data_IF_212721536740
#
_entry.id   IF_212721536740
#
_cell.length_a   1.000
_cell.length_b   1.000
_cell.length_c   1.000
_cell.angle_alpha   90.00
_cell.angle_beta   90.00
_cell.angle_gamma   90.00
#
_symmetry.space_group_name_H-M   'P 1'
#
loop_
_entity.id
_entity.type
_entity.pdbx_description
1 polymer ?
#
# COMPACT_ATOMS: atom_id res chain seq x y z
N UNK A 1 28.14 0.54 5.61
CA UNK A 1 27.83 0.59 3.87
C UNK A 1 26.90 -0.47 4.16
N UNK A 2 25.72 -0.07 3.66
CA UNK A 2 24.88 -1.06 3.07
C UNK A 2 24.36 -1.27 1.64
N UNK A 3 25.10 -2.51 1.31
CA UNK A 3 25.14 -3.22 -0.48
C UNK A 3 23.68 -3.14 -0.90
N UNK A 4 23.62 -2.37 -1.75
CA UNK A 4 22.88 -2.14 -2.50
C UNK A 4 23.07 -3.52 -3.89
N UNK A 5 21.36 -4.12 -3.88
CA UNK A 5 21.82 -5.31 -4.65
C UNK A 5 21.23 -5.24 -5.89
N UNK A 6 22.12 -5.86 -7.19
CA UNK A 6 21.38 -5.82 -8.38
C UNK A 6 21.10 -7.28 -8.50
N UNK A 7 19.95 -7.01 -9.87
CA UNK A 7 18.83 -8.53 -9.82
C UNK A 7 20.14 -9.82 -9.84
N UNK A 8 20.88 -9.59 -10.60
CA UNK A 8 21.80 -10.15 -10.78
C UNK A 8 22.59 -11.05 -9.38
N UNK A 9 22.79 -10.08 -8.57
CA UNK A 9 23.32 -10.33 -6.93
C UNK A 9 22.22 -11.05 -6.24
N UNK A 10 21.36 -10.27 -6.10
CA UNK A 10 19.61 -11.01 -4.98
C UNK A 10 20.04 -12.70 -5.96
N UNK A 11 20.10 -13.04 -6.99
CA UNK A 11 19.60 -14.05 -7.77
C UNK A 11 21.22 -15.12 -7.27
N UNK A 12 22.44 -14.61 -7.33
CA UNK A 12 23.55 -15.56 -6.74
C UNK A 12 22.85 -15.61 -4.69
N UNK A 13 22.75 -14.96 -4.08
CA UNK A 13 22.44 -15.07 -2.90
C UNK A 13 21.33 -15.90 -2.37
N UNK A 14 20.58 -16.08 -3.09
CA UNK A 14 19.06 -16.87 -3.59
C UNK A 14 19.82 -18.28 -3.74
N UNK A 15 20.91 -18.59 -5.05
CA UNK A 15 21.19 -20.06 -4.93
C UNK A 15 21.95 -20.74 -3.70
N UNK A 16 23.12 -19.88 -2.80
CA UNK A 16 23.29 -20.42 -1.56
C UNK A 16 22.86 -20.66 -1.01
N UNK A 17 21.26 -20.31 -0.56
CA UNK A 17 20.11 -20.65 0.33
C UNK A 17 19.65 -22.11 -0.04
N UNK A 18 19.81 -22.68 -1.46
CA UNK A 18 19.48 -23.82 -2.22
C UNK A 18 20.19 -24.74 -1.65
N UNK A 19 21.57 -25.25 -1.16
CA UNK A 19 21.98 -26.32 -0.46
C UNK A 19 21.48 -26.35 1.06
N UNK A 20 20.65 -25.71 1.68
CA UNK A 20 20.17 -25.88 3.01
C UNK A 20 18.71 -26.46 3.04
N UNK A 21 18.14 -26.75 1.54
CA UNK A 21 16.03 -27.04 1.42
C UNK A 21 16.70 -28.79 1.29
N UNK A 22 17.47 -29.24 1.43
CA UNK A 22 17.33 -31.10 1.18
C UNK A 22 16.78 -31.68 2.94
N UNK A 23 16.59 -30.35 3.71
CA UNK A 23 16.53 -31.11 5.29
C UNK A 23 15.33 -30.51 5.39
N UNK A 24 14.14 -30.87 5.65
CA UNK A 24 12.71 -30.33 5.65
C UNK A 24 12.50 -29.70 6.88
N UNK A 25 13.00 -28.19 6.67
CA UNK A 25 12.39 -27.67 7.58
C UNK A 25 12.03 -26.53 7.15
N UNK A 26 10.60 -25.82 7.29
CA UNK A 26 10.09 -24.76 6.43
C UNK A 26 11.04 -23.71 7.10
N UNK A 27 11.18 -22.41 6.07
CA UNK A 27 11.77 -21.79 5.89
C UNK A 27 11.39 -20.31 7.25
N UNK A 28 9.88 -20.92 7.60
CA UNK A 28 9.54 -20.81 9.17
C UNK A 28 10.86 -19.99 10.17
N UNK A 29 11.87 -20.46 10.15
CA UNK A 29 13.12 -20.82 10.93
C UNK A 29 14.45 -19.39 11.04
N UNK A 30 13.94 -18.60 9.55
CA UNK A 30 15.41 -18.00 9.62
C UNK A 30 14.99 -16.60 9.90
N UNK A 31 14.19 -16.36 10.82
CA UNK A 31 14.59 -15.22 11.81
C UNK A 31 15.02 -15.67 13.31
N UNK A 32 16.32 -14.92 13.11
CA UNK A 32 16.53 -14.86 14.55
C UNK A 32 15.59 -14.60 15.32
N UNK A 33 14.92 -14.74 16.50
CA UNK A 33 14.21 -14.34 17.28
C UNK A 33 14.69 -12.69 17.60
N UNK A 34 15.61 -11.73 17.56
CA UNK A 34 16.33 -10.73 17.95
C UNK A 34 16.35 -10.08 17.06
N UNK A 35 15.85 -10.18 15.42
CA UNK A 35 15.89 -8.82 14.43
C UNK A 35 14.52 -7.70 15.02
N UNK A 36 15.36 -6.70 15.61
CA UNK A 36 14.20 -5.32 15.62
C UNK A 36 13.46 -5.12 14.70
N UNK A 37 12.02 -5.04 14.06
CA UNK A 37 11.23 -4.77 13.24
C UNK A 37 12.00 -2.81 12.95
N UNK A 38 12.52 -2.30 11.78
CA UNK A 38 12.33 -1.04 11.35
C UNK A 38 12.00 0.01 12.07
N UNK A 39 10.32 0.06 12.22
CA UNK A 39 9.38 0.86 13.27
C UNK A 39 9.31 -0.15 14.48
N UNK A 40 10.12 0.56 15.54
CA UNK A 40 9.17 0.64 16.81
C UNK A 40 7.90 0.93 17.39
N UNK A 41 7.13 0.68 17.17
CA UNK A 41 5.57 1.11 17.20
C UNK A 41 5.07 1.19 18.33
N UNK A 42 4.34 2.15 19.18
CA UNK A 42 3.89 2.56 20.17
C UNK A 42 2.75 2.27 19.73
N UNK A 43 1.36 1.51 20.18
CA UNK A 43 -0.12 1.86 20.05
C UNK A 43 -0.72 2.73 20.49
N UNK A 44 -1.71 3.41 19.54
CA UNK A 44 -2.66 4.63 20.04
C UNK A 44 -3.90 3.51 20.31
N UNK A 45 -4.37 2.93 19.57
CA UNK A 45 -5.31 1.84 19.14
C UNK A 45 -5.98 2.37 17.69
N UNK A 46 -7.41 1.75 17.75
CA UNK A 46 -8.55 1.98 16.38
C UNK A 46 -8.66 3.13 16.33
N UNK A 47 -8.63 4.28 15.10
CA UNK A 47 -8.87 5.49 15.27
C UNK A 47 -10.00 5.82 14.37
N UNK A 48 -10.42 4.91 13.48
CA UNK A 48 -11.39 5.23 12.64
C UNK A 48 -12.79 3.98 12.88
N UNK A 49 -13.42 4.07 12.80
CA UNK A 49 -14.82 3.05 12.61
C UNK A 49 -16.12 3.43 12.25
N UNK A 50 -16.77 3.11 11.42
CA UNK A 50 -17.79 2.94 11.06
C UNK A 50 -18.55 2.38 11.06
N UNK A 51 -20.16 2.00 12.45
CA UNK A 51 -20.52 1.26 12.12
C UNK A 51 -21.65 0.94 10.60
N UNK A 52 -21.82 -0.77 10.02
CA UNK A 52 -22.89 -0.81 9.04
C UNK A 52 -21.37 -0.37 7.72
N UNK A 53 -19.77 -0.64 8.04
CA UNK A 53 -19.18 -0.18 6.83
C UNK A 53 -17.86 -1.17 7.18
N UNK A 54 -17.19 -1.36 6.29
CA UNK A 54 -15.89 -1.84 5.84
C UNK A 54 -14.76 -0.56 6.02
N UNK A 55 -13.62 -0.22 6.95
CA UNK A 55 -12.71 0.85 6.68
C UNK A 55 -11.42 0.35 5.91
N UNK A 56 -11.12 0.71 5.02
CA UNK A 56 -9.64 0.31 4.15
C UNK A 56 -8.54 1.48 3.91
N UNK A 57 -7.47 1.54 3.73
CA UNK A 57 -6.45 2.44 3.19
C UNK A 57 -6.31 3.50 3.58
N UNK A 58 -6.33 3.84 4.97
CA UNK A 58 -6.48 4.97 4.95
C UNK A 58 -4.99 6.11 5.46
N UNK A 59 -5.14 6.52 4.30
CA UNK A 59 -3.86 7.69 3.72
C UNK A 59 -4.18 9.23 4.78
N UNK A 60 -2.96 9.28 5.59
CA UNK A 60 -3.06 10.10 6.69
C UNK A 60 -2.17 11.64 6.16
N UNK A 61 -2.77 13.08 6.07
CA UNK A 61 -2.08 14.48 5.53
C UNK A 61 -2.13 15.16 6.87
N UNK A 62 -1.19 16.07 6.99
CA UNK A 62 -1.78 17.21 7.99
C UNK A 62 -2.17 18.50 6.87
N UNK A 63 -3.07 19.00 7.54
CA UNK A 63 -4.00 19.99 6.85
C UNK A 63 -3.42 21.71 7.01
N UNK A 64 -3.28 22.63 6.29
CA UNK A 64 -3.23 23.71 6.52
C UNK A 64 -4.15 24.42 8.31
N UNK A 65 -5.06 23.95 8.62
CA UNK A 65 -5.63 24.35 9.62
C UNK A 65 -5.02 23.53 10.96
N UNK A 66 -4.31 22.67 10.38
CA UNK A 66 -3.06 22.25 11.68
C UNK A 66 -3.55 20.81 12.24
N UNK A 67 -4.96 20.03 11.55
CA UNK A 67 -5.69 19.13 11.89
C UNK A 67 -4.76 17.96 11.25
N UNK A 68 -5.57 17.15 11.30
CA UNK A 68 -4.60 15.22 10.33
C UNK A 68 -6.04 15.13 9.65
N UNK A 69 -6.11 15.19 8.49
CA UNK A 69 -6.84 14.67 7.63
C UNK A 69 -6.90 13.13 7.38
N UNK A 70 -7.94 11.97 7.00
CA UNK A 70 -7.60 11.22 6.31
C UNK A 70 -8.40 10.71 5.43
N UNK A 71 -7.81 10.01 4.35
CA UNK A 71 -8.60 10.01 2.90
C UNK A 71 -8.79 8.08 2.96
N UNK A 72 -10.02 7.73 3.08
CA UNK A 72 -9.91 6.17 3.16
C UNK A 72 -10.99 5.48 2.49
N UNK A 73 -10.58 4.47 2.30
CA UNK A 73 -12.04 3.88 1.50
C UNK A 73 -13.21 3.34 2.44
N UNK A 74 -13.96 3.60 2.15
CA UNK A 74 -15.14 2.46 3.13
C UNK A 74 -16.20 1.81 2.01
N UNK A 75 -16.81 0.57 2.41
CA UNK A 75 -18.42 0.09 1.61
C UNK A 75 -19.15 -0.41 2.52
N UNK A 76 -20.17 -0.79 1.88
CA UNK A 76 -20.68 -1.44 2.78
C UNK A 76 -21.03 -2.67 3.62
N UNK A 77 -21.11 -2.57 4.47
CA UNK A 77 -21.05 -4.01 5.64
C UNK A 77 -21.69 -5.84 5.05
N UNK A 78 -22.69 -5.26 4.01
CA UNK A 78 -23.80 -6.00 3.49
C UNK A 78 -22.86 -6.88 2.36
N UNK A 79 -22.07 -5.95 1.75
CA UNK A 79 -21.47 -6.41 0.78
C UNK A 79 -19.87 -7.68 1.29
N UNK A 80 -19.80 -7.92 2.08
CA UNK A 80 -18.86 -8.65 2.51
C UNK A 80 -17.26 -7.91 2.08
N UNK A 81 -16.31 -8.92 2.61
CA UNK A 81 -15.03 -8.21 2.72
C UNK A 81 -14.88 -7.95 0.67
N UNK A 82 -15.21 -8.41 0.49
CA UNK A 82 -15.18 -8.53 -1.21
C UNK A 82 -15.39 -7.13 -2.06
N UNK A 83 -16.61 -6.69 -1.24
CA UNK A 83 -17.34 -4.90 -1.60
C UNK A 83 -16.36 -4.37 -2.08
N UNK A 84 -15.00 -4.35 -1.86
CA UNK A 84 -13.96 -3.20 -2.06
C UNK A 84 -14.21 -2.87 -3.24
N UNK A 85 -14.58 -4.46 -4.39
CA UNK A 85 -14.10 -4.64 -5.93
C UNK A 85 -15.49 -3.47 -6.23
N UNK A 86 -16.45 -3.80 -5.58
CA UNK A 86 -17.67 -3.46 -6.32
C UNK A 86 -18.72 -2.35 -5.28
N UNK A 87 -18.31 -1.28 -5.09
CA UNK A 87 -18.78 -0.26 -4.52
C UNK A 87 -18.23 0.47 -3.00
N UNK A 88 -16.92 0.47 -3.21
CA UNK A 88 -15.90 1.42 -2.33
C UNK A 88 -15.91 2.73 -2.73
N UNK A 89 -16.05 3.32 -1.89
CA UNK A 89 -15.75 5.06 -2.57
C UNK A 89 -14.92 5.28 -1.18
N UNK A 90 -14.32 6.76 -1.62
CA UNK A 90 -13.66 6.94 -1.02
C UNK A 90 -13.81 8.32 0.08
N UNK A 91 -13.50 8.62 0.88
CA UNK A 91 -14.29 9.63 1.98
C UNK A 91 -13.43 10.11 3.32
N UNK A 92 -13.19 11.54 3.33
CA UNK A 92 -12.41 12.60 4.42
C UNK A 92 -13.20 11.90 5.66
N UNK A 93 -12.03 12.25 6.81
CA UNK A 93 -11.86 12.12 8.13
C UNK A 93 -11.33 13.47 8.41
N UNK A 94 -11.38 13.55 9.66
CA UNK A 94 -10.54 14.51 10.31
C UNK A 94 -10.45 14.16 11.84
N UNK A 95 -8.89 14.72 12.57
CA UNK A 95 -9.09 14.85 13.44
C UNK A 95 -8.16 15.90 14.27
N UNK A 96 -7.90 16.73 15.15
CA UNK A 96 -7.30 17.52 15.77
C UNK A 96 -5.63 16.92 15.71
N UNK A 97 -5.73 15.48 16.28
CA UNK A 97 -4.09 15.12 16.47
C UNK A 97 -4.35 13.52 16.00
N UNK A 98 -3.12 12.65 15.82
CA UNK A 98 -3.05 11.49 15.48
C UNK A 98 -3.74 10.84 16.82
N UNK A 99 -3.59 11.35 17.77
CA UNK A 99 -3.91 10.34 19.21
C UNK A 99 -5.29 10.60 19.37
N UNK A 100 -6.30 11.44 18.85
CA UNK A 100 -7.60 11.07 18.45
C UNK A 100 -8.29 9.92 17.97
N UNK A 101 -10.00 9.94 18.00
CA UNK A 101 -10.60 9.42 17.13
C UNK A 101 -10.81 10.21 15.94
N UNK A 102 -10.97 10.04 14.45
CA UNK A 102 -11.25 10.99 13.51
C UNK A 102 -12.44 10.59 13.15
N UNK A 103 -13.24 11.78 12.84
CA UNK A 103 -14.69 12.24 12.18
C UNK A 103 -15.17 11.60 11.14
N UNK A 104 -15.98 11.06 10.43
CA UNK A 104 -16.29 11.37 9.09
C UNK A 104 -16.54 12.28 8.37
N UNK A 105 -16.22 12.91 7.79
CA UNK A 105 -16.67 14.49 7.26
C UNK A 105 -17.65 13.89 5.69
N UNK A 106 -16.80 13.42 4.37
CA UNK A 106 -17.68 13.55 2.98
C UNK A 106 -17.11 12.32 2.59
N UNK A 107 -18.29 12.07 1.54
CA UNK A 107 -17.21 11.20 0.30
C UNK A 107 -16.98 12.56 -0.69
N UNK A 108 -15.75 12.02 -1.00
CA UNK A 108 -14.80 12.65 -1.84
C UNK A 108 -15.10 12.36 -3.13
N UNK A 109 -14.64 10.78 -3.07
CA UNK A 109 -14.71 10.21 -4.58
C UNK A 109 -15.88 9.06 -4.55
N UNK A 110 -16.84 8.92 -5.49
CA UNK A 110 -18.02 7.84 -5.36
C UNK A 110 -17.60 7.33 -6.79
N UNK A 111 -17.79 5.81 -6.98
CA UNK A 111 -18.01 5.04 -8.06
C UNK A 111 -18.94 5.96 -9.53
N UNK A 112 -18.29 6.35 -10.66
CA UNK A 112 -19.19 7.02 -11.24
C UNK A 112 -20.43 6.73 -12.63
N UNK A 113 -20.23 4.90 -12.15
CA UNK A 113 -21.03 4.67 -13.18
C UNK A 113 -21.34 3.64 -14.34
N UNK A 114 -21.87 3.60 -15.18
CA UNK A 114 -21.54 2.80 -16.59
C UNK A 114 -20.87 3.71 -17.17
N UNK A 115 -20.04 3.64 -18.31
CA UNK A 115 -19.22 4.65 -19.12
C UNK A 115 -17.78 5.11 -18.59
N UNK A 116 -17.95 4.99 -17.47
CA UNK A 116 -16.52 5.10 -16.69
C UNK A 116 -15.53 4.26 -16.18
N UNK A 117 -14.36 4.91 -16.61
CA UNK A 117 -13.56 3.01 -15.96
C UNK A 117 -13.53 2.69 -14.68
N UNK A 118 -13.81 4.08 -13.74
CA UNK A 118 -14.14 3.75 -12.48
C UNK A 118 -15.88 3.53 -12.19
N UNK A 119 -16.71 3.04 -13.10
CA UNK A 119 -17.69 2.95 -12.76
C UNK A 119 -18.24 2.00 -11.35
N UNK A 120 -16.99 1.02 -11.37
CA UNK A 120 -17.97 0.80 -9.79
C UNK A 120 -17.09 0.42 -8.48
N UNK A 121 -16.07 0.98 -8.43
CA UNK A 121 -14.97 1.56 -7.30
C UNK A 121 -14.42 2.41 -7.22
N UNK A 122 -13.66 3.13 -6.11
CA UNK A 122 -13.10 4.01 -6.14
C UNK A 122 -12.59 3.65 -4.81
N UNK A 123 -11.19 3.13 -4.32
CA UNK A 123 -10.39 2.70 -3.74
C UNK A 123 -8.84 3.11 -3.53
N UNK A 124 -8.22 2.35 -2.46
CA UNK A 124 -6.41 2.39 -2.05
C UNK A 124 -6.16 3.98 -2.12
N UNK A 125 -6.60 5.00 -1.91
CA UNK A 125 -6.45 6.40 -1.85
C UNK A 125 -4.63 6.54 -0.97
N UNK A 126 -4.39 7.47 -2.10
CA UNK A 126 -3.04 8.32 -1.49
C UNK A 126 -3.33 9.72 -1.60
N UNK A 127 -3.08 10.58 -0.56
CA UNK A 127 -3.20 12.06 -0.61
C UNK A 127 -1.63 12.23 -0.46
N UNK A 128 -1.65 12.81 -1.75
CA UNK A 128 0.11 13.88 -1.24
C UNK A 128 -0.56 15.44 -1.54
N UNK A 129 0.60 16.25 -0.79
CA UNK A 129 0.62 17.82 -1.55
C UNK A 129 1.81 18.35 -2.36
N UNK A 130 1.91 18.80 -3.26
CA UNK A 130 2.77 19.16 -4.21
C UNK A 130 2.61 21.01 -4.59
N UNK A 131 3.59 21.52 -4.07
CA UNK A 131 3.13 22.93 -3.99
C UNK A 131 1.88 23.31 -3.42
N UNK A 132 1.13 23.95 -3.95
CA UNK A 132 -0.27 24.63 -3.11
C UNK A 132 -1.44 23.25 -3.97
N UNK A 133 -1.07 22.71 -4.25
CA UNK A 133 -2.31 21.47 -4.79
C UNK A 133 -2.00 20.42 -4.13
N UNK A 134 -3.32 19.60 -3.74
CA UNK A 134 -3.53 18.27 -3.26
C UNK A 134 -3.54 17.07 -4.53
N UNK A 135 -3.22 15.98 -4.44
CA UNK A 135 -3.02 14.85 -5.48
C UNK A 135 -3.98 13.75 -4.58
N UNK A 136 -4.64 12.98 -4.95
CA UNK A 136 -5.80 12.14 -4.63
C UNK A 136 -5.52 11.24 -5.63
N UNK A 137 -4.65 10.01 -5.52
CA UNK A 137 -4.07 8.97 -6.28
C UNK A 137 -4.85 7.91 -5.71
N UNK A 138 -5.77 7.30 -6.59
CA UNK A 138 -6.23 6.51 -6.52
C UNK A 138 -7.27 4.65 -7.29
N UNK A 139 -7.46 3.88 -6.92
CA UNK A 139 -7.84 2.73 -7.70
C UNK A 139 -9.37 2.90 -8.44
N UNK A 140 -9.75 2.84 -9.71
CA UNK A 140 -11.28 2.56 -10.20
C UNK A 140 -11.17 1.19 -10.90
N UNK A 141 -12.29 0.51 -11.19
CA UNK A 141 -12.67 -0.21 -11.94
C UNK A 141 -13.85 -0.52 -12.75
N UNK A 142 -14.03 -0.94 -14.03
CA UNK A 142 -15.09 -0.42 -14.60
C UNK A 142 -16.25 -1.65 -14.59
N UNK A 143 -15.75 -3.06 -13.93
CA UNK A 143 -16.44 -4.18 -13.80
C UNK A 143 -16.66 -5.01 -13.20
N UNK A 144 -15.92 -4.72 -11.86
CA UNK A 144 -16.11 -5.20 -10.66
C UNK A 144 -15.03 -6.26 -10.27
N UNK A 145 -14.46 -6.41 -11.46
CA UNK A 145 -13.08 -7.58 -11.66
C UNK A 145 -11.81 -6.59 -11.15
N UNK A 146 -10.91 -7.71 -11.01
CA UNK A 146 -9.19 -6.95 -11.00
C UNK A 146 -8.94 -6.95 -12.26
N UNK A 147 -9.13 -7.45 -13.34
CA UNK A 147 -8.85 -6.99 -14.59
C UNK A 147 -9.10 -5.07 -15.13
N UNK A 148 -9.70 -4.82 -14.99
CA UNK A 148 -10.12 -3.29 -15.72
C UNK A 148 -9.53 -2.61 -14.02
N UNK A 149 -8.85 -3.15 -13.18
CA UNK A 149 -8.56 -1.94 -12.15
C UNK A 149 -7.00 -1.13 -12.52
N UNK A 150 -7.56 -0.17 -12.45
CA UNK A 150 -6.91 1.40 -13.23
C UNK A 150 -6.11 2.24 -12.24
N UNK A 151 -4.82 2.87 -11.74
CA UNK A 151 -4.61 3.90 -11.04
C UNK A 151 -5.29 5.31 -11.77
N UNK A 152 -5.80 6.39 -11.12
CA UNK A 152 -6.40 7.40 -11.33
C UNK A 152 -5.80 8.46 -10.53
N UNK A 153 -5.87 10.03 -10.60
CA UNK A 153 -5.88 11.41 -10.19
C UNK A 153 -6.91 11.87 -9.78
N UNK A 154 -7.51 12.12 -8.63
CA UNK A 154 -8.10 13.65 -8.52
C UNK A 154 -7.12 14.60 -7.81
N UNK A 155 -7.02 15.95 -8.51
CA UNK A 155 -6.80 16.86 -7.81
C UNK A 155 -7.18 17.87 -7.00
N UNK A 156 -6.82 19.07 -6.42
CA UNK A 156 -7.56 20.02 -5.64
C UNK A 156 -6.37 20.72 -4.99
N UNK A 157 -7.38 22.06 -4.77
CA UNK A 157 -6.38 23.34 -4.09
C UNK A 157 -6.55 22.87 -2.25
N UNK A 158 -7.94 22.52 -2.41
CA UNK A 158 -8.44 22.44 -1.05
C UNK A 158 -8.66 20.72 -0.31
N UNK A 159 -8.34 20.15 0.74
CA UNK A 159 -8.31 18.95 1.30
C UNK A 159 -10.08 18.52 0.61
N UNK A 160 -10.93 19.30 1.06
CA UNK A 160 -12.36 18.97 0.98
C UNK A 160 -12.78 19.46 -0.38
N UNK A 161 -12.47 19.59 -1.25
CA UNK A 161 -12.40 19.99 -2.22
C UNK A 161 -12.65 21.20 -2.90
N UNK A 162 -13.19 21.62 -4.61
CA UNK A 162 -14.08 20.32 -5.23
C UNK A 162 -12.38 19.73 -6.13
N UNK A 163 -12.98 19.01 -5.93
CA UNK A 163 -11.90 18.01 -6.75
C UNK A 163 -11.99 17.46 -8.63
N UNK A 164 -10.76 18.04 -8.85
CA UNK A 164 -10.91 17.80 -10.51
C UNK A 164 -10.72 16.30 -10.80
N UNK A 165 -11.58 15.68 -11.26
CA UNK A 165 -11.32 14.13 -11.62
C UNK A 165 -10.96 13.49 -13.19
N UNK A 166 -10.33 13.28 -14.08
CA UNK A 166 -10.39 13.46 -15.56
C UNK A 166 -10.95 12.17 -15.90
N UNK A 167 -11.36 12.25 -16.61
CA UNK A 167 -12.37 10.94 -17.49
C UNK A 167 -11.23 9.72 -18.19
N UNK A 168 -10.31 9.88 -18.03
CA UNK A 168 -9.14 9.10 -18.38
C UNK A 168 -8.42 8.35 -17.02
N UNK A 169 -7.96 7.43 -16.56
CA UNK A 169 -7.47 6.87 -15.62
C UNK A 169 -5.45 7.16 -16.06
N UNK A 170 -4.81 7.37 -15.05
CA UNK A 170 -3.92 8.35 -14.83
C UNK A 170 -2.77 7.15 -15.58
N UNK A 171 -2.73 5.76 -15.10
CA UNK A 171 -1.74 4.65 -15.52
C UNK A 171 -2.62 3.88 -16.27
N UNK A 172 -2.29 3.48 -17.18
CA UNK A 172 -2.82 2.12 -18.30
C UNK A 172 -2.03 0.66 -17.70
N UNK A 173 -2.16 -0.49 -17.87
CA UNK A 173 -1.40 -1.57 -18.01
C UNK A 173 -0.40 -1.35 -19.37
N UNK A 174 0.59 -2.94 -19.07
CA UNK A 174 0.88 -2.90 -20.19
C UNK A 174 0.50 -3.87 -21.54
N UNK A 175 1.18 -4.06 -22.47
CA UNK A 175 0.67 -4.88 -23.36
C UNK A 175 0.18 -6.28 -23.12
N UNK A 176 -0.46 -7.21 -23.72
CA UNK A 176 -0.54 -8.49 -23.74
C UNK A 176 0.30 -9.07 -23.52
N UNK A 177 0.30 -10.39 -22.95
CA UNK A 177 1.45 -10.97 -22.39
C UNK A 177 2.66 -10.24 -21.58
N UNK A 178 2.85 -9.39 -21.46
CA UNK A 178 3.45 -8.73 -20.44
C UNK A 178 3.45 -8.61 -19.01
N UNK A 179 4.49 -8.64 -18.22
CA UNK A 179 4.07 -8.91 -16.56
C UNK A 179 2.89 -7.57 -15.77
N UNK A 180 2.64 -6.95 -16.18
CA UNK A 180 1.60 -5.76 -15.97
C UNK A 180 0.73 -5.76 -16.90
N UNK A 181 0.57 -6.61 -17.24
CA UNK A 181 -1.06 -6.77 -18.63
C UNK A 181 -2.30 -6.74 -17.55
N UNK A 182 -2.31 -7.44 -16.50
CA UNK A 182 -3.59 -7.73 -16.11
C UNK A 182 -4.37 -6.14 -15.41
N UNK A 183 -3.56 -5.27 -15.20
CA UNK A 183 -4.16 -4.14 -14.31
C UNK A 183 -3.02 -3.14 -13.77
N UNK A 184 -3.23 -1.77 -13.24
CA UNK A 184 -2.62 -1.22 -12.25
C UNK A 184 -3.03 -0.70 -11.40
N UNK A 185 -2.57 -0.87 -10.00
CA UNK A 185 -2.98 -0.66 -9.04
C UNK A 185 -2.09 -0.29 -7.99
N UNK A 186 -2.77 0.41 -6.27
CA UNK A 186 -1.78 0.32 -5.38
C UNK A 186 -0.58 1.58 -5.43
N UNK A 187 -0.89 2.89 -5.86
CA UNK A 187 -0.40 4.15 -5.97
C UNK A 187 0.55 3.86 -4.93
N UNK A 188 1.91 4.42 -5.43
CA UNK A 188 2.54 5.01 -4.52
C UNK A 188 3.52 6.05 -4.91
N UNK A 189 3.65 7.31 -4.52
CA UNK A 189 4.10 8.46 -5.03
C UNK A 189 5.33 9.22 -4.24
N UNK A 190 6.17 9.81 -4.73
CA UNK A 190 7.39 10.50 -4.60
C UNK A 190 8.23 11.43 -5.57
N UNK A 191 8.96 12.38 -5.11
CA UNK A 191 9.94 13.20 -6.19
C UNK A 191 10.72 12.73 -5.91
N UNK A 192 11.40 12.21 -7.02
CA UNK A 192 12.87 11.69 -6.98
C UNK A 192 14.13 12.62 -7.38
N UNK A 193 14.96 12.09 -7.06
CA UNK A 193 16.64 12.76 -7.10
C UNK A 193 17.07 13.59 -8.25
N UNK A 194 16.03 12.88 -9.63
CA UNK A 194 16.75 13.33 -11.02
C UNK A 194 15.42 14.30 -10.88
N UNK A 195 14.32 15.12 -9.96
CA UNK A 195 13.43 16.33 -10.72
C UNK A 195 12.21 15.66 -10.79
N UNK A 196 12.11 14.44 -11.04
CA UNK A 196 11.07 13.74 -11.93
C UNK A 196 10.05 13.44 -10.67
N UNK A 197 8.73 12.94 -10.70
CA UNK A 197 7.60 12.39 -10.02
C UNK A 197 7.50 11.13 -10.75
N UNK A 198 7.98 10.02 -9.28
CA UNK A 198 7.80 9.12 -9.59
C UNK A 198 6.86 8.43 -8.75
N UNK A 199 5.84 7.46 -9.49
CA UNK A 199 4.71 6.82 -9.33
C UNK A 199 5.21 5.21 -9.50
N UNK A 200 5.47 4.28 -8.24
CA UNK A 200 5.77 2.58 -8.58
C UNK A 200 4.08 2.08 -8.24
N UNK A 201 3.79 1.54 -8.71
CA UNK A 201 2.49 0.73 -9.10
C UNK A 201 2.63 -0.89 -9.25
N UNK A 202 1.73 -1.47 -8.67
CA UNK A 202 1.85 -3.14 -8.41
C UNK A 202 0.91 -3.41 -9.65
N UNK A 203 1.23 -3.98 -10.37
CA UNK A 203 0.96 -4.85 -11.32
C UNK A 203 1.00 -6.77 -10.84
N UNK A 204 0.45 -7.59 -12.12
CA UNK A 204 1.04 -8.95 -12.38
C UNK A 204 0.54 -9.46 -13.55
N UNK A 205 0.85 -10.56 -14.43
CA UNK A 205 0.44 -11.19 -15.72
C UNK A 205 -0.80 -11.97 -15.50
N UNK A 206 -1.63 -11.53 -16.79
CA UNK A 206 -3.09 -11.86 -16.75
C UNK A 206 -3.12 -13.36 -16.91
N UNK A 207 -2.22 -14.11 -17.50
CA UNK A 207 -2.25 -15.79 -17.89
C UNK A 207 -1.64 -16.09 -16.41
N UNK A 208 -0.90 -15.51 -15.49
CA UNK A 208 -0.12 -16.18 -14.48
C UNK A 208 -1.73 -16.25 -13.31
N UNK A 209 -2.30 -14.88 -13.23
CA UNK A 209 -3.33 -15.05 -12.29
C UNK A 209 -4.64 -16.11 -13.03
N UNK A 210 -4.98 -16.12 -14.16
CA UNK A 210 -6.02 -17.24 -14.25
C UNK A 210 -5.56 -18.44 -14.14
N UNK A 211 -4.38 -18.76 -14.55
CA UNK A 211 -3.93 -19.91 -14.60
C UNK A 211 -3.38 -20.88 -13.14
N UNK A 212 -2.68 -19.91 -12.04
CA UNK A 212 -2.38 -20.37 -10.78
C UNK A 212 -3.72 -20.19 -9.60
N UNK A 213 -3.85 -21.77 -9.18
CA UNK A 213 -4.65 -22.20 -7.95
C UNK A 213 -3.74 -21.35 -6.57
N UNK A 214 -5.02 -21.19 -5.54
CA UNK A 214 -4.75 -21.12 -4.34
C UNK A 214 -4.98 -19.44 -3.96
N UNK A 215 -4.61 -18.91 -2.80
CA UNK A 215 -5.22 -18.49 -1.92
C UNK A 215 -4.56 -16.69 -2.36
N UNK A 216 -3.35 -16.77 -2.58
CA UNK A 216 -2.69 -15.63 -3.76
C UNK A 216 -2.26 -16.46 -5.28
N UNK A 217 -3.03 -15.38 -6.30
CA UNK A 217 -2.88 -15.39 -7.97
C UNK A 217 -1.99 -14.36 -8.50
N UNK A 218 -1.17 -14.91 -9.29
CA UNK A 218 -0.64 -14.18 -9.68
C UNK A 218 0.71 -13.49 -9.03
N UNK A 219 1.98 -13.69 -9.65
CA UNK A 219 3.13 -13.01 -9.23
C UNK A 219 2.96 -11.27 -9.12
N UNK A 220 2.88 -10.69 -7.52
CA UNK A 220 2.65 -9.35 -7.80
C UNK A 220 4.32 -8.36 -7.81
N UNK A 221 4.21 -7.67 -8.77
CA UNK A 221 5.49 -7.14 -8.90
C UNK A 221 5.18 -5.27 -8.66
N UNK A 222 5.74 -4.92 -8.93
CA UNK A 222 6.32 -3.33 -8.65
C UNK A 222 6.92 -2.96 -9.84
N UNK A 223 6.44 -1.57 -10.57
CA UNK A 223 6.77 -1.07 -11.65
C UNK A 223 7.17 0.24 -11.02
N UNK A 224 7.50 1.04 -11.74
CA UNK A 224 8.00 2.47 -12.07
C UNK A 224 7.26 2.94 -13.22
N UNK A 225 6.74 4.38 -12.90
CA UNK A 225 6.63 4.96 -14.34
C UNK A 225 7.09 6.60 -13.71
N UNK A 226 7.44 7.46 -14.41
CA UNK A 226 7.94 8.39 -14.18
C UNK A 226 7.47 9.71 -14.73
N UNK A 227 6.77 10.97 -14.26
CA UNK A 227 6.74 12.32 -15.32
C UNK A 227 7.01 13.63 -14.84
N UNK A 228 7.36 14.82 -15.69
CA UNK A 228 8.02 15.84 -15.35
C UNK A 228 6.93 16.93 -14.46
N UNK A 229 5.74 16.23 -14.66
CA UNK A 229 4.78 16.77 -13.81
C UNK A 229 3.74 15.92 -13.01
N UNK A 230 3.51 15.77 -11.28
CA UNK A 230 2.98 15.42 -11.04
C UNK A 230 1.62 14.83 -11.36
N UNK A 231 0.58 15.50 -12.13
CA UNK A 231 0.03 15.03 -12.74
C UNK A 231 0.04 14.24 -13.92
N UNK A 232 1.12 14.03 -13.98
CA UNK A 232 1.93 12.96 -15.54
C UNK A 232 1.92 14.10 -16.85
N UNK A 233 2.14 13.04 -18.10
CA UNK A 233 2.13 12.03 -18.08
C UNK A 233 3.22 11.17 -17.77
N UNK A 234 2.75 9.51 -16.92
CA UNK A 234 3.97 8.87 -16.27
C UNK A 234 4.30 7.71 -17.54
N UNK A 235 5.27 7.50 -17.88
CA UNK A 235 6.08 6.92 -18.83
C UNK A 235 6.83 5.76 -17.89
N UNK A 236 6.18 4.31 -18.10
CA UNK A 236 7.21 3.35 -17.30
C UNK A 236 8.40 3.02 -17.85
N UNK A 237 9.03 2.99 -16.80
CA UNK A 237 10.55 2.86 -17.32
C UNK A 237 10.98 1.34 -17.81
N UNK A 238 11.92 1.07 -18.57
CA UNK A 238 12.51 -0.08 -19.10
C UNK A 238 13.07 -1.07 -18.34
N UNK A 239 13.40 -0.85 -17.47
CA UNK A 239 13.65 -1.39 -16.32
C UNK A 239 12.62 -2.59 -15.15
N UNK A 240 11.78 -2.11 -15.64
CA UNK A 240 10.08 -2.66 -15.15
C UNK A 240 10.19 -3.95 -15.61
N UNK A 241 9.64 -5.04 -13.94
CA UNK A 241 9.77 -4.88 -12.94
C UNK A 241 11.02 -4.01 -12.12
N UNK A 242 10.67 -2.99 -10.95
CA UNK A 242 12.02 -3.06 -10.13
C UNK A 242 11.27 -3.90 -8.84
N UNK A 243 10.63 -4.21 -8.48
CA UNK A 243 10.45 -5.32 -7.62
C UNK A 243 9.87 -6.36 -8.18
N UNK A 244 10.52 -7.92 -7.94
CA UNK A 244 10.13 -9.04 -8.55
C UNK A 244 10.85 -10.23 -7.14
N UNK A 245 9.67 -10.98 -7.09
CA UNK A 245 10.28 -11.85 -6.06
C UNK A 245 9.42 -13.21 -6.64
N UNK A 246 9.19 -13.29 -7.62
CA UNK A 246 8.66 -14.20 -8.53
C UNK A 246 9.92 -15.61 -8.78
N UNK A 247 11.13 -15.42 -8.18
CA UNK A 247 11.94 -16.49 -8.00
C UNK A 247 12.19 -17.03 -7.09
N UNK A 248 11.24 -16.47 -6.04
CA UNK A 248 12.03 -16.73 -4.40
C UNK A 248 10.59 -17.79 -4.75
N UNK A 249 10.80 -19.47 -3.90
CA UNK A 249 9.88 -20.22 -2.71
C UNK A 249 8.50 -19.30 -2.43
N UNK A 250 7.24 -20.30 -2.37
CA UNK A 250 6.17 -20.14 -1.85
C UNK A 250 5.64 -18.73 -2.41
N UNK A 251 5.81 -18.45 -4.03
CA UNK A 251 5.01 -17.18 -4.28
C UNK A 251 4.85 -16.01 -3.44
N UNK A 252 5.99 -15.68 -2.87
CA UNK A 252 6.75 -14.65 -2.30
C UNK A 252 6.43 -13.39 -3.14
N UNK A 253 5.68 -12.50 -2.22
CA UNK A 253 5.39 -11.25 -2.72
C UNK A 253 5.31 -10.13 -2.08
N UNK A 254 5.00 -9.06 -2.34
CA UNK A 254 4.84 -7.29 -1.39
C UNK A 254 3.44 -7.16 -2.31
N UNK A 255 2.49 -6.27 -1.51
CA UNK A 255 1.55 -5.25 -1.46
C UNK A 255 1.83 -4.01 -0.51
N UNK A 256 0.93 -3.10 -1.03
CA UNK A 256 0.43 -1.72 -0.61
C UNK A 256 1.66 -1.15 -0.32
N UNK A 257 2.45 -1.02 -0.86
CA UNK A 257 3.54 0.27 -0.85
C UNK A 257 3.11 1.23 -0.70
N UNK A 258 3.87 2.09 0.46
CA UNK A 258 4.24 3.34 0.64
C UNK A 258 5.64 3.86 0.67
N UNK A 259 5.85 4.99 -0.24
CA UNK A 259 7.13 5.46 -0.55
C UNK A 259 7.52 6.54 -0.14
N UNK A 260 8.51 6.78 0.94
CA UNK A 260 8.65 8.36 1.31
C UNK A 260 10.52 9.03 1.22
N UNK A 261 10.88 9.96 1.08
CA UNK A 261 12.10 10.11 1.28
C UNK A 261 12.54 10.41 2.31
N UNK A 262 13.69 10.12 3.10
CA UNK A 262 14.47 10.67 4.08
C UNK A 262 16.28 10.25 3.76
N UNK A 263 16.52 11.28 4.34
CA UNK A 263 17.99 10.77 4.31
C UNK A 263 18.65 10.61 3.03
N UNK A 264 18.41 11.53 2.02
CA UNK A 264 18.59 11.09 0.68
C UNK A 264 18.31 9.96 0.37
N UNK A 265 17.96 8.78 0.22
CA UNK A 265 17.17 7.38 0.31
C UNK A 265 15.64 7.59 0.26
N UNK A 266 15.35 6.68 -1.08
CA UNK A 266 13.83 6.40 -1.01
C UNK A 266 13.59 5.17 -0.14
N UNK A 267 13.01 5.24 0.70
CA UNK A 267 12.61 4.15 1.52
C UNK A 267 11.14 3.83 1.23
N UNK A 268 10.27 1.97 1.07
CA UNK A 268 9.43 1.78 0.98
C UNK A 268 8.91 1.18 2.03
N UNK A 269 7.65 1.23 2.57
CA UNK A 269 6.99 0.52 3.83
C UNK A 269 5.96 -0.28 2.80
N UNK A 270 5.76 -2.11 3.50
CA UNK A 270 4.95 -2.42 2.19
C UNK A 270 4.53 -3.88 3.07
N UNK A 271 3.54 -4.48 3.16
CA UNK A 271 3.10 -5.34 3.41
C UNK A 271 3.13 -6.37 2.92
N UNK A 272 3.90 -7.60 3.97
CA UNK A 272 4.75 -8.85 3.48
C UNK A 272 3.51 -10.48 3.06
N UNK A 273 3.57 -10.86 1.73
CA UNK A 273 2.70 -11.62 1.06
C UNK A 273 3.74 -12.66 0.90
N UNK A 274 4.34 -13.20 1.93
CA UNK A 274 4.84 -14.64 2.04
C UNK A 274 6.64 -14.64 2.21
N UNK A 275 7.56 -13.09 2.28
CA UNK A 275 8.90 -12.79 2.32
C UNK A 275 9.44 -13.40 3.55
N UNK A 276 8.73 -13.26 4.36
CA UNK A 276 9.08 -14.27 5.61
C UNK A 276 7.79 -14.66 6.45
N UNK A 277 6.09 -14.01 5.98
CA UNK A 277 5.36 -14.75 6.52
C UNK A 277 3.97 -14.29 5.88
N UNK A 278 3.05 -14.25 6.17
CA UNK A 278 1.84 -12.71 5.24
C UNK A 278 1.59 -12.32 6.46
N UNK A 279 1.88 -11.38 7.28
CA UNK A 279 1.66 -11.03 8.48
C UNK A 279 2.19 -9.66 8.81
N UNK A 280 3.92 -9.43 8.62
CA UNK A 280 4.70 -8.45 8.83
C UNK A 280 4.27 -7.50 7.98
N UNK A 281 5.40 -6.50 8.32
CA UNK A 281 5.46 -5.29 7.18
C UNK A 281 7.33 -4.98 6.81
N UNK A 282 7.41 -5.13 5.19
CA UNK A 282 8.68 -5.17 4.91
C UNK A 282 9.20 -3.67 4.39
N UNK A 283 10.08 -3.42 5.02
CA UNK A 283 11.38 -2.18 4.25
C UNK A 283 12.09 -2.62 4.33
N UNK A 284 11.94 -1.70 2.45
CA UNK A 284 13.16 -1.71 1.81
C UNK A 284 13.83 -0.15 1.40
N UNK A 285 15.10 -0.29 0.74
CA UNK A 285 15.47 1.15 0.26
C UNK A 285 16.00 0.93 -0.50
N UNK A 286 16.00 2.31 -1.43
CA UNK A 286 16.63 2.48 -2.89
C UNK A 286 17.04 3.76 -2.86
N UNK A 287 18.13 4.21 -3.89
CA UNK A 287 18.28 5.61 -4.15
C UNK A 287 18.14 6.03 -5.19
N UNK A 288 17.80 5.28 -6.47
CA UNK A 288 17.51 5.25 -7.79
C UNK A 288 15.88 4.84 -8.37
N UNK A 289 15.23 4.45 -7.12
CA UNK A 289 14.25 3.62 -7.47
C UNK A 289 14.29 2.20 -8.16
N UNK A 290 15.21 2.24 -8.76
CA UNK A 290 15.34 0.88 -9.54
C UNK A 290 15.86 -0.48 -8.84
N UNK A 291 16.88 -0.09 -7.75
CA UNK A 291 17.98 -1.15 -6.99
C UNK A 291 17.39 -0.70 -6.16
N UNK A 292 16.21 -1.64 -5.19
CA UNK A 292 16.00 -1.82 -4.11
C UNK A 292 16.62 -3.27 -2.98
N UNK A 293 17.06 -2.39 -1.78
CA UNK A 293 17.68 -3.45 -0.51
C UNK A 293 17.11 -4.91 -0.83
N UNK A 294 17.41 -5.86 0.20
CA UNK A 294 16.90 -6.87 0.29
C UNK A 294 15.71 -6.51 1.51
N UNK A 295 14.38 -7.01 1.53
CA UNK A 295 13.82 -6.84 2.27
C UNK A 295 13.87 -6.77 4.49
N UNK A 296 14.11 -5.77 4.75
CA UNK A 296 13.80 -6.47 6.29
C UNK A 296 12.38 -6.17 6.95
N UNK A 297 12.49 -6.90 8.21
CA UNK A 297 11.34 -6.56 8.71
C UNK A 297 10.73 -5.06 8.96
N UNK A 298 9.77 -4.65 8.40
CA UNK A 298 9.29 -3.48 8.88
C UNK A 298 8.26 -2.72 9.93
N UNK A 299 7.58 -3.49 10.37
CA UNK A 299 6.76 -3.79 11.68
C UNK A 299 6.05 -5.47 11.46
N UNK A 300 5.87 -5.57 13.02
CA UNK A 300 5.30 -6.47 13.26
C UNK A 300 3.81 -6.92 13.22
N UNK A 301 3.15 -8.03 13.50
CA UNK A 301 1.47 -8.19 13.18
C UNK A 301 1.24 -7.59 14.34
N UNK A 302 -0.11 -6.97 14.20
CA UNK A 302 -0.76 -5.57 15.29
C UNK A 302 -1.30 -6.55 16.55
N UNK A 303 -1.26 -7.68 16.62
CA UNK A 303 -1.51 -8.48 17.99
C UNK A 303 -0.33 -8.90 19.05
N UNK A 304 1.26 -8.13 18.16
CA UNK A 304 2.12 -7.91 19.34
C UNK A 304 2.77 -6.57 19.62
N UNK A 305 1.50 -5.70 18.90
CA UNK A 305 1.13 -4.20 19.80
C UNK A 305 -0.19 -4.23 20.81
N UNK A 306 -1.58 -4.40 20.46
CA UNK A 306 -2.20 -4.46 21.04
C UNK A 306 -2.67 -5.98 20.62
N UNK A 307 -3.84 -6.34 22.48
CA UNK A 307 -4.54 -6.92 22.62
C UNK A 307 -5.90 -6.34 22.21
N UNK A 308 -6.96 -7.29 21.34
CA UNK A 308 -8.06 -7.47 20.99
C UNK A 308 -8.83 -8.68 21.05
N UNK A 309 -10.03 -8.46 20.99
CA UNK A 309 -10.73 -9.83 21.26
C UNK A 309 -11.15 -11.11 19.96
N UNK A 310 -10.68 -12.01 19.89
CA UNK A 310 -10.68 -12.61 18.75
C UNK A 310 -11.70 -12.71 18.14
N UNK A 311 -11.04 -12.46 16.65
CA UNK A 311 -11.84 -12.21 15.24
C UNK A 311 -13.12 -13.29 15.18
N UNK A 312 -14.07 -13.33 15.21
CA UNK A 312 -15.04 -14.62 14.33
C UNK A 312 -14.63 -15.69 13.78
N UNK A 313 -14.48 -17.02 13.69
CA UNK A 313 -13.85 -17.89 12.66
C UNK A 313 -14.08 -17.30 11.60
N UNK A 314 -14.98 -17.25 10.55
CA UNK A 314 -14.72 -16.52 9.09
C UNK A 314 -14.04 -15.34 9.26
N UNK A 315 -13.32 -14.64 10.23
CA UNK A 315 -12.87 -13.25 9.55
C UNK A 315 -10.50 -13.74 9.94
N UNK A 316 -10.36 -14.17 8.92
CA UNK A 316 -8.84 -14.98 8.29
C UNK A 316 -8.07 -13.66 8.69
N UNK A 317 -8.42 -12.14 8.43
CA UNK A 317 -7.20 -11.41 8.30
C UNK A 317 -7.04 -11.00 9.57
N UNK A 318 -7.74 -10.99 10.83
CA UNK A 318 -7.35 -10.26 12.19
C UNK A 318 -5.94 -10.75 12.31
N UNK A 319 -5.55 -9.10 13.08
CA UNK A 319 -4.04 -8.89 13.46
C UNK A 319 -2.98 -9.07 12.34
N UNK A 320 -3.55 -8.59 10.94
CA UNK A 320 -2.94 -8.16 9.65
C UNK A 320 -3.35 -6.91 9.59
N UNK A 321 -1.73 -6.06 9.68
CA UNK A 321 -1.73 -4.73 9.41
C UNK A 321 -1.56 -4.32 8.11
N UNK A 322 -2.82 -4.44 7.30
CA UNK A 322 -2.29 -4.10 5.80
C UNK A 322 -2.35 -2.58 5.16
N UNK A 323 -2.45 -2.22 4.21
CA UNK A 323 -2.22 -0.93 3.70
C UNK A 323 -1.56 -0.12 4.71
N UNK A 324 -0.42 -0.28 5.40
CA UNK A 324 0.58 0.79 5.48
C UNK A 324 0.48 2.21 5.02
N UNK A 325 0.19 3.32 5.64
CA UNK A 325 0.41 4.59 5.70
C UNK A 325 1.37 5.14 6.21
N UNK A 326 2.05 6.43 6.29
CA UNK A 326 2.50 6.96 6.92
C UNK A 326 2.19 8.81 7.44
N UNK A 327 1.89 9.00 8.45
CA UNK A 327 1.57 10.30 8.87
C UNK A 327 3.40 10.72 8.87
N UNK A 328 3.75 11.44 8.01
CA UNK A 328 5.36 12.45 8.11
C UNK A 328 5.36 13.49 8.92
N UNK A 329 5.87 13.63 9.63
CA UNK A 329 6.07 15.08 10.19
C UNK A 329 6.11 15.87 8.60
N UNK A 330 6.39 17.49 9.72
CA UNK A 330 6.28 18.87 8.60
C UNK A 330 7.08 18.71 8.01
N UNK A 331 8.18 18.51 8.03
CA UNK A 331 9.60 18.52 7.04
C UNK A 331 9.04 17.34 5.52
N UNK A 332 8.11 16.98 6.01
CA UNK A 332 7.56 15.92 4.52
C UNK A 332 8.43 14.83 4.50
N UNK A 333 9.91 14.05 5.53
CA UNK A 333 10.75 13.51 5.15
C UNK A 333 10.49 12.52 6.46
N UNK A 334 10.37 12.49 7.91
CA UNK A 334 10.46 11.99 9.14
C UNK A 334 8.74 10.77 9.60
N UNK A 335 8.61 9.96 9.50
CA UNK A 335 7.56 8.88 9.71
C UNK A 335 7.46 9.30 11.36
N UNK A 336 6.36 9.46 11.70
CA UNK A 336 5.86 10.09 13.09
C UNK A 336 4.71 8.64 13.15
N UNK A 337 3.51 8.48 12.19
CA UNK A 337 2.75 7.59 12.47
C UNK A 337 2.46 6.54 11.39
N UNK A 338 2.09 5.34 11.95
CA UNK A 338 2.17 4.18 11.13
C UNK A 338 0.30 4.23 11.02
N UNK A 339 -0.71 4.10 10.16
CA UNK A 339 -1.66 3.68 9.50
C UNK A 339 -1.69 2.55 9.19
N UNK A 340 -2.86 1.72 9.60
CA UNK A 340 -2.53 0.27 9.06
C UNK A 340 -4.10 -0.05 9.40
N UNK A 341 -4.57 -1.31 8.32
CA UNK A 341 -6.27 -1.45 8.35
C UNK A 341 -6.03 -3.30 8.94
N UNK A 342 -7.01 -3.30 9.61
CA UNK A 342 -7.30 -4.63 9.86
C UNK A 342 -8.51 -5.14 10.36
N UNK A 343 -9.26 -6.31 9.37
CA UNK A 343 -10.74 -7.00 9.86
C UNK A 343 -10.56 -7.61 11.22
N UNK A 344 -11.28 -7.58 11.64
CA UNK A 344 -11.92 -8.48 12.89
C UNK A 344 -11.95 -7.29 14.60
N UNK A 345 -11.52 -8.63 15.47
CA UNK A 345 -11.25 -7.70 16.78
C UNK A 345 -12.95 -7.98 17.55
N UNK A 346 -12.84 -6.64 18.00
CA UNK A 346 -14.31 -5.49 18.39
C UNK A 346 -15.46 -5.58 17.10
N UNK A 347 -14.66 -5.18 15.87
CA UNK A 347 -15.49 -4.91 15.37
C UNK A 347 -15.74 -6.26 13.87
N UNK A 348 -17.13 -6.37 13.66
CA UNK A 348 -16.97 -7.75 12.38
C UNK A 348 -16.47 -6.86 11.11
N UNK A 349 -16.55 -6.01 11.11
CA UNK A 349 -15.76 -5.20 9.08
C UNK A 349 -14.28 -4.61 9.42
N UNK A 350 -13.92 -4.13 8.93
CA UNK A 350 -12.19 -3.79 8.99
C UNK A 350 -12.72 -2.49 9.81
N UNK A 351 -11.53 -1.74 10.69
CA UNK A 351 -11.09 -0.62 10.95
C UNK A 351 -9.72 0.14 10.27
N UNK A 352 -9.89 1.29 11.10
CA UNK A 352 -7.90 1.94 10.98
C UNK A 352 -7.60 1.83 12.02
N UNK A 353 -6.61 1.42 12.25
CA UNK A 353 -5.44 1.74 13.50
C UNK A 353 -4.11 2.46 13.73
N UNK A 354 -3.96 3.33 14.22
CA UNK A 354 -2.92 4.14 14.70
C UNK A 354 -1.75 3.54 15.62
N UNK A 355 -0.56 3.87 15.16
CA UNK A 355 0.33 3.91 16.37
C UNK A 355 1.62 4.47 15.94
N UNK A 356 2.23 5.47 16.90
CA UNK A 356 3.50 6.28 17.25
C UNK A 356 4.76 5.55 16.85
N UNK A 357 5.09 5.93 16.11
CA UNK A 357 6.71 5.69 15.22
C UNK A 357 7.51 6.26 16.90
N UNK A 358 8.44 5.70 17.37
CA UNK A 358 8.71 5.97 18.86
C UNK A 358 10.89 6.16 17.76
N UNK A 359 11.21 7.42 18.27
CA UNK A 359 12.78 7.64 17.53
C UNK A 359 13.57 6.53 18.51
N UNK A 360 14.95 5.76 17.25
CA UNK A 360 15.98 5.17 17.91
C UNK A 360 16.73 5.93 18.68
N UNK A 361 16.94 5.67 19.97
CA UNK A 361 17.88 6.04 20.66
C UNK A 361 18.76 6.41 19.89
#
# INVERSE_FOLDING_TARGET
>A
MEKSFTRKEFLQTSAMGMAAVLLGSSFAGLLSSDEEPYFRLKPIGRSLALEGYYIWCSSPIWGEDGKVHLFYSRWKKEKGMGGWLNGSEICRAEANSPFEKFEHKEIILAPRGVGFWDATTCHNPLIKKVGNQYLLFFMGNSNGKTNTKRIGLATSKNLNGPWKRPDEPLLLPGKEGSWDDHCTTNPAFVKGNDGKYWLFYKSWNTHEYETQKGPVRGNRKYGLAKANSPEGPYIKISENPVIDFSSLPNNAQLEDAFVWKQNGKFHMIARDMGFFNHEFGLHLTTKDGVSWTKPKVGYLNMKRYITEPTAPKNLTRFGRLERPMLLLDKDGETPRFLFGATQGGSFETSTTFVFEILKNN
#
